data_IF_579431730050
#
_entry.id   IF_579431730050
#
_cell.length_a   1.000
_cell.length_b   1.000
_cell.length_c   1.000
_cell.angle_alpha   90.00
_cell.angle_beta   90.00
_cell.angle_gamma   90.00
#
_symmetry.space_group_name_H-M   'P 1'
#
loop_
_entity.id
_entity.type
_entity.pdbx_description
1 polymer ?
#
# COMPACT_ATOMS: atom_id res chain seq x y z
N UNK A 1 1.44 58.39 10.63
CA UNK A 1 -0.01 58.23 10.43
C UNK A 1 -0.66 56.75 10.11
N UNK A 2 -0.38 55.80 10.88
CA UNK A 2 -0.87 54.32 10.77
C UNK A 2 -2.15 54.04 11.08
N UNK A 3 -3.16 53.93 10.73
CA UNK A 3 -4.42 53.57 10.89
C UNK A 3 -4.27 51.81 11.11
N UNK A 4 -4.73 51.43 12.18
CA UNK A 4 -4.71 49.72 12.80
C UNK A 4 -6.01 49.32 12.20
N UNK A 5 -5.77 48.73 11.37
CA UNK A 5 -7.35 47.57 10.65
C UNK A 5 -7.28 46.96 12.40
N UNK A 6 -8.20 46.92 13.05
CA UNK A 6 -8.95 46.06 14.10
C UNK A 6 -9.69 44.84 13.12
N UNK A 7 -8.78 43.99 12.72
CA UNK A 7 -9.74 42.94 12.64
C UNK A 7 -10.40 42.62 13.49
N UNK A 8 -11.70 42.48 12.63
CA UNK A 8 -12.68 41.46 13.68
C UNK A 8 -12.73 40.16 14.02
N UNK A 9 -12.01 39.58 15.28
CA UNK A 9 -11.73 38.41 15.74
C UNK A 9 -12.98 37.77 15.56
N UNK A 10 -14.44 38.09 15.75
CA UNK A 10 -15.43 37.19 16.06
C UNK A 10 -16.01 36.45 14.28
N UNK A 11 -15.40 36.55 13.74
CA UNK A 11 -15.54 36.23 12.21
C UNK A 11 -15.60 34.89 11.94
N UNK A 12 -14.66 34.45 12.73
CA UNK A 12 -13.07 33.34 12.57
C UNK A 12 -13.72 32.52 13.71
N UNK A 13 -15.07 32.02 14.26
CA UNK A 13 -15.70 31.15 14.67
C UNK A 13 -16.22 30.03 13.84
N UNK A 14 -15.59 29.35 13.25
CA UNK A 14 -15.77 28.24 12.29
C UNK A 14 -16.88 27.41 13.45
N UNK A 15 -17.93 26.98 12.78
CA UNK A 15 -19.32 26.39 13.15
C UNK A 15 -18.76 24.78 13.13
N UNK A 16 -17.17 24.49 13.36
CA UNK A 16 -17.24 23.22 13.15
C UNK A 16 -18.32 22.51 14.41
N UNK A 17 -19.65 22.18 14.59
CA UNK A 17 -20.38 21.63 15.33
C UNK A 17 -19.80 20.40 15.89
N UNK A 18 -19.02 20.21 16.90
CA UNK A 18 -18.20 19.00 17.18
C UNK A 18 -19.97 18.05 17.08
N UNK A 19 -20.06 17.16 16.17
CA UNK A 19 -21.59 16.37 16.91
C UNK A 19 -20.93 15.43 17.71
N UNK A 20 -21.20 15.61 19.10
CA UNK A 20 -21.24 15.03 20.15
C UNK A 20 -22.41 13.84 20.12
N UNK A 21 -22.04 12.65 19.64
CA UNK A 21 -22.68 11.29 19.55
C UNK A 21 -22.59 10.51 21.17
N UNK A 22 -24.16 10.32 21.65
CA UNK A 22 -23.96 9.77 23.02
C UNK A 22 -23.32 8.51 22.31
N UNK A 23 -22.38 8.05 22.96
CA UNK A 23 -21.31 6.95 23.27
C UNK A 23 -22.24 6.07 23.92
N UNK A 24 -23.09 4.71 23.56
CA UNK A 24 -23.63 3.66 23.74
C UNK A 24 -22.51 2.35 24.53
N UNK A 25 -22.32 2.74 26.11
CA UNK A 25 -21.69 1.82 26.58
C UNK A 25 -22.45 0.32 27.01
N UNK A 26 -23.66 -0.14 26.59
CA UNK A 26 -23.79 -1.35 26.27
C UNK A 26 -23.51 -1.87 25.08
N UNK A 27 -22.71 -1.07 23.76
CA UNK A 27 -22.53 -1.74 22.81
C UNK A 27 -21.89 -1.06 21.95
N UNK A 28 -20.23 -1.21 22.90
CA UNK A 28 -19.01 -0.39 22.66
C UNK A 28 -18.52 -0.54 20.83
N UNK A 29 -18.37 0.33 20.12
CA UNK A 29 -17.37 0.01 18.87
C UNK A 29 -16.27 -0.79 18.68
N UNK A 30 -16.72 -1.76 18.10
CA UNK A 30 -15.30 -2.89 17.87
C UNK A 30 -14.93 -2.37 16.82
N UNK A 31 -15.09 -1.41 16.25
CA UNK A 31 -13.97 -0.58 15.03
C UNK A 31 -13.52 0.64 16.04
N UNK A 32 -12.47 0.94 15.44
CA UNK A 32 -11.36 1.79 16.07
C UNK A 32 -11.40 3.00 15.00
N UNK A 33 -11.36 4.65 15.55
CA UNK A 33 -10.98 5.55 14.43
C UNK A 33 -9.64 5.47 12.86
N UNK A 34 -9.02 4.44 13.61
CA UNK A 34 -7.53 4.05 13.07
C UNK A 34 -7.85 3.23 11.82
N UNK A 35 -9.01 2.08 12.50
CA UNK A 35 -9.30 0.75 11.27
C UNK A 35 -9.91 1.72 10.16
N UNK A 36 -11.01 3.02 10.89
CA UNK A 36 -12.22 3.21 9.85
C UNK A 36 -11.03 4.08 8.77
N UNK A 37 -10.03 4.69 9.11
CA UNK A 37 -9.33 5.56 8.37
C UNK A 37 -8.27 4.37 7.32
N UNK A 38 -8.09 3.70 7.99
CA UNK A 38 -6.84 2.72 6.93
C UNK A 38 -8.16 2.19 5.82
N UNK A 39 -9.20 1.81 6.49
CA UNK A 39 -10.56 1.16 5.48
C UNK A 39 -10.63 2.42 4.05
N UNK A 40 -10.55 3.62 4.47
CA UNK A 40 -11.16 4.44 3.91
C UNK A 40 -9.83 4.58 2.22
N UNK A 41 -8.69 4.22 2.62
CA UNK A 41 -7.59 4.14 1.86
C UNK A 41 -7.69 3.35 1.01
N UNK A 42 -8.05 1.70 1.83
CA UNK A 42 -8.13 1.14 0.58
C UNK A 42 -9.24 1.33 -0.12
N UNK A 43 -10.33 1.70 0.17
CA UNK A 43 -11.17 2.05 -0.92
C UNK A 43 -11.27 3.47 -1.47
N UNK A 44 -10.62 3.99 -1.38
CA UNK A 44 -9.54 5.11 -2.20
C UNK A 44 -9.00 4.57 -3.65
N UNK A 45 -8.31 3.80 -2.91
CA UNK A 45 -7.60 2.66 -3.98
C UNK A 45 -8.85 1.73 -4.85
N UNK A 46 -9.66 1.48 -4.26
CA UNK A 46 -10.68 0.58 -4.74
C UNK A 46 -11.30 1.44 -6.52
N UNK A 47 -11.46 2.75 -5.22
CA UNK A 47 -12.33 4.16 -6.20
C UNK A 47 -11.47 4.20 -7.55
N UNK A 48 -10.13 4.17 -7.16
CA UNK A 48 -9.58 4.84 -8.44
C UNK A 48 -9.67 3.84 -9.30
N UNK A 49 -9.51 2.08 -9.33
CA UNK A 49 -9.61 1.01 -10.00
C UNK A 49 -10.97 0.97 -10.51
N UNK A 50 -11.81 1.84 -10.25
CA UNK A 50 -13.36 1.20 -10.19
C UNK A 50 -13.57 2.79 -11.84
N UNK A 51 -12.76 3.50 -11.26
CA UNK A 51 -12.68 4.82 -12.49
C UNK A 51 -11.96 4.52 -13.53
N UNK A 52 -11.23 3.72 -13.54
CA UNK A 52 -10.11 3.12 -14.54
C UNK A 52 -11.18 1.68 -15.50
N UNK A 53 -11.57 0.91 -14.75
CA UNK A 53 -11.81 -0.37 -15.64
C UNK A 53 -13.34 -0.01 -15.53
N UNK A 54 -14.41 0.39 -14.96
CA UNK A 54 -15.75 0.79 -15.59
C UNK A 54 -16.18 1.13 -16.83
N UNK A 55 -14.98 2.71 -17.19
CA UNK A 55 -15.23 2.97 -18.40
C UNK A 55 -15.17 2.09 -19.71
N UNK A 56 -14.25 1.26 -19.42
CA UNK A 56 -14.23 0.21 -20.63
C UNK A 56 -15.74 -0.74 -21.06
N UNK A 57 -16.40 -0.82 -19.87
CA UNK A 57 -17.68 -1.25 -20.22
C UNK A 57 -18.43 -0.60 -20.44
N UNK A 58 -18.54 0.63 -19.93
CA UNK A 58 -19.75 1.46 -19.72
C UNK A 58 -19.70 2.39 -21.07
N UNK A 59 -18.50 2.93 -21.43
CA UNK A 59 -18.23 3.82 -22.52
C UNK A 59 -18.53 5.09 -22.13
N UNK A 60 -18.16 5.33 -20.67
CA UNK A 60 -18.75 6.21 -20.06
C UNK A 60 -17.54 7.02 -19.38
N UNK A 61 -17.49 8.48 -19.13
CA UNK A 61 -16.08 8.50 -18.03
C UNK A 61 -17.35 8.28 -16.08
N UNK A 62 -16.38 7.79 -15.57
CA UNK A 62 -17.11 7.53 -14.53
C UNK A 62 -15.72 8.21 -13.00
N UNK A 63 -16.63 8.72 -12.34
CA UNK A 63 -15.64 9.71 -10.96
C UNK A 63 -15.97 8.82 -10.12
N UNK A 64 -15.18 8.45 -9.67
CA UNK A 64 -15.50 7.88 -7.76
C UNK A 64 -14.68 8.38 -6.88
N UNK A 65 -15.30 8.77 -5.82
CA UNK A 65 -14.59 9.42 -4.24
C UNK A 65 -15.55 8.91 -2.99
N UNK A 66 -14.58 8.60 -2.31
CA UNK A 66 -15.21 7.86 -0.68
C UNK A 66 -15.74 9.00 -0.50
N UNK A 67 -16.66 8.96 0.17
CA UNK A 67 -17.19 10.23 0.72
C UNK A 67 -17.00 10.44 2.79
N UNK A 68 -17.20 8.82 3.52
CA UNK A 68 -17.00 8.85 4.72
C UNK A 68 -16.94 7.22 4.51
N UNK A 69 -16.57 6.74 5.91
CA UNK A 69 -16.52 5.66 6.88
C UNK A 69 -17.15 5.90 7.87
N UNK A 70 -17.69 4.62 8.20
CA UNK A 70 -18.95 4.79 9.90
C UNK A 70 -18.79 3.25 10.03
N UNK A 71 -19.06 3.22 11.80
CA UNK A 71 -19.83 1.89 12.09
C UNK A 71 -20.27 2.02 12.64
N UNK A 72 -21.50 1.37 12.54
CA UNK A 72 -23.00 1.36 12.94
C UNK A 72 -23.45 -0.70 12.79
N UNK A 73 -24.79 -0.68 13.29
CA UNK A 73 -25.40 -1.86 13.63
C UNK A 73 -25.74 -2.63 12.07
N UNK A 74 -25.45 -4.04 11.61
CA UNK A 74 -26.60 -4.45 10.27
C UNK A 74 -28.03 -3.86 10.34
N UNK A 75 -28.98 -3.61 11.39
CA UNK A 75 -30.14 -3.44 11.69
C UNK A 75 -30.35 -2.13 10.62
N UNK A 76 -29.62 -1.02 11.43
CA UNK A 76 -29.17 0.24 10.92
C UNK A 76 -29.02 0.30 9.46
N UNK A 77 -27.98 -0.27 9.42
CA UNK A 77 -27.89 -0.44 7.57
C UNK A 77 -28.87 -1.12 6.43
N UNK A 78 -29.43 -2.31 7.00
CA UNK A 78 -30.39 -2.31 6.05
C UNK A 78 -31.64 -1.74 6.33
N UNK A 79 -32.30 -0.82 7.56
CA UNK A 79 -33.23 -0.27 7.28
C UNK A 79 -33.16 1.18 6.70
N UNK A 80 -31.75 1.79 6.53
CA UNK A 80 -31.69 2.83 5.54
C UNK A 80 -31.97 2.86 4.03
N UNK A 81 -31.77 1.16 3.58
CA UNK A 81 -31.68 0.81 2.57
C UNK A 81 -33.19 1.22 1.89
N UNK A 82 -33.62 1.78 0.25
CA UNK A 82 -34.62 1.94 -0.09
C UNK A 82 -34.74 1.00 -1.21
N UNK A 83 -36.05 0.16 -0.82
CA UNK A 83 -36.44 -1.09 -2.35
C UNK A 83 -36.62 -0.32 -2.95
N UNK A 84 -36.60 -0.82 -4.62
CA UNK A 84 -35.90 -1.80 -4.87
C UNK A 84 -33.89 -1.15 -4.76
N UNK A 85 -33.40 -2.47 -4.29
CA UNK A 85 -31.67 -2.15 -4.50
C UNK A 85 -31.37 -3.51 -4.76
N UNK A 86 -29.88 -2.93 -5.44
CA UNK A 86 -29.03 -4.20 -5.52
C UNK A 86 -28.02 -3.98 -4.75
N UNK A 87 -28.01 -5.25 -4.38
CA UNK A 87 -27.21 -6.48 -3.01
C UNK A 87 -26.23 -7.24 -3.73
N UNK A 88 -24.89 -7.01 -3.64
CA UNK A 88 -23.82 -8.42 -4.14
C UNK A 88 -23.42 -8.78 -2.80
N UNK A 89 -23.76 -9.97 -2.85
CA UNK A 89 -22.84 -10.82 -1.42
C UNK A 89 -22.01 -11.50 -2.03
N UNK A 90 -20.84 -11.07 -1.37
CA UNK A 90 -19.35 -11.45 -2.18
C UNK A 90 -19.03 -12.26 -0.28
N UNK A 91 -18.18 -13.48 -1.12
CA UNK A 91 -17.61 -14.44 -0.34
C UNK A 91 -16.11 -13.63 -0.58
N UNK A 92 -15.95 -13.50 0.92
CA UNK A 92 -13.97 -12.84 0.84
C UNK A 92 -13.13 -13.32 1.70
N UNK A 93 -13.02 -14.87 0.61
CA UNK A 93 -11.75 -15.73 1.02
C UNK A 93 -10.84 -15.59 0.73
N UNK A 94 -9.57 -15.65 2.11
CA UNK A 94 -9.69 -16.71 2.36
C UNK A 94 -10.20 -16.14 4.36
N UNK A 95 -10.99 -15.28 4.39
CA UNK A 95 -11.25 -14.73 5.25
C UNK A 95 -12.82 -15.55 5.49
N UNK A 96 -13.16 -15.68 6.56
CA UNK A 96 -14.70 -16.12 7.09
C UNK A 96 -15.66 -14.83 7.10
N UNK A 97 -16.90 -15.39 5.88
CA UNK A 97 -17.64 -15.17 5.65
C UNK A 97 -18.41 -13.81 4.71
N UNK A 98 -19.29 -12.90 4.14
CA UNK A 98 -19.73 -12.42 3.21
C UNK A 98 -19.54 -11.30 3.80
N UNK A 99 -19.36 -10.20 2.70
CA UNK A 99 -19.58 -8.82 2.89
C UNK A 99 -20.85 -8.45 1.89
N UNK A 100 -20.98 -7.38 1.98
CA UNK A 100 -22.77 -6.66 0.92
C UNK A 100 -21.72 -5.51 0.07
N UNK A 101 -21.65 -5.28 -1.04
CA UNK A 101 -21.26 -4.17 -2.06
C UNK A 101 -23.30 -3.98 -2.77
N UNK A 102 -23.22 -2.92 -2.32
CA UNK A 102 -24.61 -2.42 -2.62
C UNK A 102 -24.01 -1.20 -3.60
N UNK A 103 -25.26 -0.98 -4.05
CA UNK A 103 -25.66 0.34 -5.51
C UNK A 103 -26.87 0.28 -5.31
N UNK A 104 -27.38 1.46 -5.54
CA UNK A 104 -28.16 2.59 -5.51
C UNK A 104 -28.85 2.12 -6.80
N UNK A 105 -30.30 2.29 -6.87
CA UNK A 105 -31.16 1.68 -7.87
C UNK A 105 -30.84 2.58 -9.10
N UNK A 106 -30.58 3.72 -8.90
CA UNK A 106 -30.42 5.08 -10.03
C UNK A 106 -28.90 4.54 -10.94
N UNK A 107 -28.16 3.96 -10.08
CA UNK A 107 -27.01 3.71 -10.84
C UNK A 107 -26.73 2.54 -11.72
N UNK A 108 -27.68 1.83 -10.55
CA UNK A 108 -27.83 0.48 -11.65
C UNK A 108 -28.47 0.13 -12.79
N UNK A 109 -29.56 1.22 -13.11
CA UNK A 109 -30.25 1.46 -14.30
C UNK A 109 -29.67 2.16 -15.01
N UNK A 110 -28.80 2.81 -14.55
CA UNK A 110 -27.77 3.64 -15.99
C UNK A 110 -26.86 2.57 -16.38
N UNK A 111 -26.13 1.60 -15.15
CA UNK A 111 -25.00 0.99 -15.63
C UNK A 111 -25.66 -0.24 -16.85
N UNK A 112 -26.94 -0.61 -16.62
CA UNK A 112 -27.72 -1.25 -17.69
C UNK A 112 -27.86 -0.90 -18.87
N UNK A 113 -28.47 0.46 -18.92
CA UNK A 113 -28.87 1.15 -20.13
C UNK A 113 -27.57 1.64 -20.99
N UNK A 114 -26.26 1.67 -20.28
CA UNK A 114 -24.93 2.38 -20.83
C UNK A 114 -24.48 0.45 -21.81
N UNK A 115 -24.50 -0.23 -20.75
CA UNK A 115 -24.32 -1.62 -21.53
C UNK A 115 -25.08 -2.26 -22.75
N UNK A 116 -25.89 -1.61 -22.72
CA UNK A 116 -27.11 -2.21 -23.65
C UNK A 116 -26.65 -0.53 -24.39
N UNK A 117 -26.19 0.00 -24.64
CA UNK A 117 -25.82 1.31 -25.69
C UNK A 117 -26.76 2.28 -25.68
N UNK A 118 -27.66 2.40 -24.91
CA UNK A 118 -28.29 3.60 -24.14
C UNK A 118 -27.70 4.99 -23.79
N UNK A 119 -28.03 6.43 -23.84
CA UNK A 119 -27.58 7.26 -23.12
C UNK A 119 -26.68 7.19 -21.93
N UNK A 120 -27.52 6.07 -21.19
CA UNK A 120 -27.36 6.57 -19.89
C UNK A 120 -27.90 7.68 -18.87
N UNK A 121 -29.41 7.74 -19.26
CA UNK A 121 -30.41 9.03 -18.82
C UNK A 121 -31.01 7.88 -17.35
N UNK A 122 -31.18 8.72 -16.42
CA UNK A 122 -31.66 8.50 -15.23
C UNK A 122 -33.40 7.75 -15.49
N UNK A 123 -33.54 7.12 -15.10
CA UNK A 123 -34.94 6.49 -14.77
C UNK A 123 -35.99 7.25 -14.44
N UNK A 124 -37.00 7.55 -15.32
CA UNK A 124 -38.42 8.11 -15.15
C UNK A 124 -39.22 7.92 -13.66
N UNK A 125 -39.10 6.69 -13.44
CA UNK A 125 -39.73 6.13 -12.55
C UNK A 125 -38.98 4.54 -12.22
N UNK A 126 -38.89 4.70 -10.90
CA UNK A 126 -38.14 3.37 -10.37
C UNK A 126 -39.14 2.58 -10.79
N UNK A 127 -38.45 1.03 -10.37
CA UNK A 127 -39.55 -0.25 -10.62
C UNK A 127 -38.47 -1.38 -10.55
N UNK A 128 -39.10 -2.61 -10.62
CA UNK A 128 -38.35 -3.60 -9.66
C UNK A 128 -37.50 -4.26 -11.30
N UNK A 129 -36.26 -4.97 -11.09
CA UNK A 129 -35.43 -5.11 -11.97
C UNK A 129 -35.71 -6.03 -12.91
N UNK A 130 -35.78 -6.43 -13.50
CA UNK A 130 -36.13 -7.96 -14.68
C UNK A 130 -34.70 -8.34 -14.68
N UNK A 131 -35.25 -9.82 -14.66
CA UNK A 131 -34.05 -11.01 -15.31
C UNK A 131 -33.07 -10.62 -15.71
N UNK A 132 -33.44 -10.07 -17.22
CA UNK A 132 -31.69 -9.61 -18.03
C UNK A 132 -31.52 -8.63 -17.48
N UNK A 133 -32.07 -7.23 -17.01
CA UNK A 133 -31.20 -6.50 -16.16
C UNK A 133 -30.44 -6.62 -14.97
N UNK A 134 -31.20 -7.83 -14.22
CA UNK A 134 -29.98 -8.94 -13.32
C UNK A 134 -28.73 -9.17 -13.79
N UNK A 135 -28.92 -9.92 -14.63
CA UNK A 135 -27.66 -10.99 -15.50
C UNK A 135 -26.87 -9.55 -15.87
N UNK A 136 -27.17 -8.61 -16.20
CA UNK A 136 -26.34 -7.43 -16.91
C UNK A 136 -25.58 -6.68 -15.62
N UNK A 137 -25.93 -6.15 -14.48
CA UNK A 137 -25.96 -5.78 -13.31
C UNK A 137 -24.86 -6.96 -12.60
N UNK A 138 -25.03 -8.44 -12.86
CA UNK A 138 -24.52 -9.50 -11.87
C UNK A 138 -22.98 -9.57 -12.66
N UNK A 139 -22.88 -9.42 -13.68
CA UNK A 139 -21.83 -8.74 -14.92
C UNK A 139 -20.76 -7.99 -14.76
N UNK A 140 -21.36 -6.67 -14.12
CA UNK A 140 -20.80 -5.34 -13.78
C UNK A 140 -20.36 -5.67 -12.03
N UNK A 141 -21.23 -6.26 -11.54
CA UNK A 141 -21.23 -6.49 -10.42
C UNK A 141 -19.69 -7.74 -10.18
N UNK A 142 -19.72 -8.13 -10.44
CA UNK A 142 -18.58 -9.57 -11.06
C UNK A 142 -16.80 -8.41 -10.82
N UNK A 143 -17.55 -8.06 -11.95
CA UNK A 143 -16.20 -6.99 -12.31
C UNK A 143 -15.49 -5.85 -10.91
N UNK A 144 -16.74 -5.54 -10.25
CA UNK A 144 -16.45 -4.53 -9.20
C UNK A 144 -15.91 -5.54 -8.29
N UNK A 145 -16.37 -6.73 -7.64
CA UNK A 145 -15.79 -7.79 -6.68
C UNK A 145 -14.54 -8.05 -7.18
N UNK A 146 -13.77 -8.42 -8.69
CA UNK A 146 -12.55 -8.81 -8.67
C UNK A 146 -11.81 -7.76 -8.28
N UNK A 147 -12.12 -6.13 -8.57
CA UNK A 147 -10.95 -5.28 -8.61
C UNK A 147 -11.12 -5.64 -7.02
N UNK A 148 -11.64 -5.59 -6.42
CA UNK A 148 -11.69 -5.48 -4.71
C UNK A 148 -10.05 -6.40 -3.86
N UNK A 149 -9.60 -7.57 -5.02
CA UNK A 149 -8.27 -8.04 -4.86
C UNK A 149 -7.35 -7.26 -4.20
N UNK A 150 -7.06 -6.36 -5.54
CA UNK A 150 -5.65 -5.72 -5.13
C UNK A 150 -5.54 -4.65 -4.29
N UNK A 151 -6.78 -3.74 -3.92
CA UNK A 151 -6.61 -2.57 -2.75
C UNK A 151 -6.40 -3.67 -1.34
N UNK A 152 -6.69 -4.77 -0.99
CA UNK A 152 -6.19 -5.74 0.13
C UNK A 152 -5.27 -6.29 0.28
N UNK A 153 -4.00 -6.46 -1.34
CA UNK A 153 -3.00 -7.09 -1.15
C UNK A 153 -2.10 -6.90 -0.24
N UNK A 154 -1.72 -5.79 0.51
CA UNK A 154 -1.41 -5.03 1.69
C UNK A 154 -1.43 -6.00 2.92
N UNK A 155 -2.85 -6.39 2.80
CA UNK A 155 -3.58 -6.70 4.44
C UNK A 155 -3.57 -8.07 4.10
N UNK A 156 -4.35 -8.47 3.58
CA UNK A 156 -4.36 -10.45 2.69
C UNK A 156 -4.55 -10.48 1.48
N UNK A 157 -3.93 -11.38 0.75
CA UNK A 157 -4.51 -11.91 -0.30
C UNK A 157 -5.74 -12.49 -0.63
N UNK A 158 -6.49 -11.18 -1.02
CA UNK A 158 -8.13 -11.84 -1.06
C UNK A 158 -8.12 -11.96 -2.41
N UNK A 159 -9.08 -13.24 -2.68
CA UNK A 159 -10.07 -14.34 -3.64
C UNK A 159 -11.47 -13.54 -3.51
N UNK A 160 -12.13 -12.58 -3.61
CA UNK A 160 -13.11 -12.20 -3.25
C UNK A 160 -14.05 -12.79 -4.75
N UNK A 161 -15.29 -13.30 -4.34
CA UNK A 161 -16.63 -14.15 -5.27
C UNK A 161 -17.69 -13.13 -4.79
N UNK A 162 -17.98 -13.30 -5.89
CA UNK A 162 -19.74 -12.83 -5.74
C UNK A 162 -20.40 -14.23 -6.13
N UNK A 163 -21.58 -14.37 -4.54
CA UNK A 163 -22.25 -15.47 -4.56
C UNK A 163 -23.77 -15.37 -5.13
N UNK A 164 -24.25 -14.14 -5.03
CA UNK A 164 -25.38 -13.60 -5.52
C UNK A 164 -25.53 -12.76 -5.07
N UNK A 165 -26.98 -11.68 -5.78
CA UNK A 165 -27.40 -10.44 -5.78
C UNK A 165 -28.79 -10.92 -5.25
N UNK A 166 -29.21 -9.63 -4.39
CA UNK A 166 -30.40 -9.66 -3.80
C UNK A 166 -30.57 -8.28 -4.43
N UNK A 167 -32.28 -8.25 -4.60
CA UNK A 167 -33.01 -6.69 -4.39
C UNK A 167 -33.75 -5.97 -3.73
N UNK A 168 -33.94 -6.88 -2.19
CA UNK A 168 -34.68 -6.47 -1.09
C UNK A 168 -33.96 -6.60 -0.23
N UNK A 169 -33.91 -5.52 0.63
CA UNK A 169 -32.72 -5.68 2.00
C UNK A 169 -33.42 -6.69 2.78
N UNK A 170 -34.65 -6.87 3.17
CA UNK A 170 -34.91 -8.13 3.89
C UNK A 170 -34.42 -9.13 3.21
N UNK A 171 -34.46 -9.71 2.29
CA UNK A 171 -33.93 -10.81 2.21
C UNK A 171 -32.01 -10.94 2.09
N UNK A 172 -31.67 -10.06 2.27
CA UNK A 172 -30.17 -10.22 2.56
C UNK A 172 -29.67 -10.74 4.27
N UNK A 173 -30.07 -11.24 4.69
CA UNK A 173 -30.19 -11.56 6.19
C UNK A 173 -29.10 -12.58 6.07
N UNK A 174 -27.90 -12.43 5.85
CA UNK A 174 -26.71 -12.91 6.09
C UNK A 174 -26.13 -12.28 7.34
N UNK A 175 -26.10 -11.67 7.95
CA UNK A 175 -25.32 -10.96 8.85
C UNK A 175 -26.98 -10.86 9.88
N UNK A 176 -26.23 -11.39 11.51
CA UNK A 176 -27.15 -10.62 12.22
C UNK A 176 -27.09 -9.13 12.70
N UNK A 177 -28.34 -9.39 12.93
CA UNK A 177 -29.24 -7.53 12.96
C UNK A 177 -28.30 -6.78 14.24
N UNK A 178 -27.62 -7.49 15.11
CA UNK A 178 -26.77 -6.54 16.25
C UNK A 178 -25.53 -6.35 16.03
N UNK A 179 -25.13 -7.46 14.75
CA UNK A 179 -23.47 -7.29 14.35
C UNK A 179 -23.33 -5.57 14.00
N UNK A 180 -21.78 -5.16 14.70
CA UNK A 180 -21.14 -4.41 13.79
C UNK A 180 -20.37 -4.45 13.01
N UNK A 181 -20.71 -3.70 11.94
CA UNK A 181 -20.28 -3.30 10.60
C UNK A 181 -19.91 -2.09 9.98
N UNK A 182 -18.68 -2.09 9.47
CA UNK A 182 -17.67 -0.92 8.77
C UNK A 182 -18.58 -0.22 7.64
N UNK A 183 -19.43 0.81 7.21
CA UNK A 183 -20.35 0.98 6.02
C UNK A 183 -19.03 1.99 5.54
N UNK A 184 -18.20 1.68 4.31
CA UNK A 184 -17.74 3.25 3.46
C UNK A 184 -18.82 3.02 2.22
N UNK A 185 -18.93 4.67 2.17
CA UNK A 185 -19.79 5.08 1.23
C UNK A 185 -18.74 5.77 0.25
N UNK A 186 -18.94 5.48 -1.20
CA UNK A 186 -18.85 6.32 -2.32
C UNK A 186 -19.23 6.27 -2.86
N UNK A 187 -19.22 7.65 -3.22
CA UNK A 187 -20.44 8.46 -4.34
C UNK A 187 -19.23 7.69 -5.79
N UNK A 188 -20.40 7.68 -6.95
CA UNK A 188 -20.00 7.37 -8.15
C UNK A 188 -21.15 8.01 -9.09
N UNK A 189 -20.23 8.44 -9.87
CA UNK A 189 -20.82 9.76 -10.95
C UNK A 189 -20.74 8.83 -12.64
N UNK A 190 -21.12 8.66 -13.18
CA UNK A 190 -21.38 8.10 -14.61
C UNK A 190 -22.07 9.23 -15.14
N UNK A 191 -21.48 10.14 -15.92
CA UNK A 191 -22.06 11.45 -16.63
C UNK A 191 -22.39 12.09 -16.00
N UNK A 192 -23.62 12.08 -16.49
CA UNK A 192 -24.43 13.37 -15.65
C UNK A 192 -25.28 12.65 -14.28
N UNK A 193 -24.94 11.01 -14.06
CA UNK A 193 -25.96 10.51 -13.27
C UNK A 193 -24.82 10.53 -11.66
N UNK A 194 -25.45 10.72 -10.71
CA UNK A 194 -24.93 10.36 -9.47
C UNK A 194 -25.59 9.71 -8.39
N UNK A 195 -25.34 8.67 -8.09
CA UNK A 195 -25.75 7.78 -6.91
C UNK A 195 -24.69 7.28 -6.04
N UNK A 196 -24.79 6.58 -4.67
CA UNK A 196 -24.19 5.79 -3.98
C UNK A 196 -24.06 4.44 -4.09
N UNK A 197 -22.55 4.02 -3.76
CA UNK A 197 -22.60 2.53 -3.45
C UNK A 197 -21.76 2.95 -2.25
N UNK A 198 -22.44 1.34 -1.75
CA UNK A 198 -22.24 1.21 -0.19
C UNK A 198 -20.90 -0.17 -0.38
N UNK A 199 -20.07 -0.51 0.81
CA UNK A 199 -19.50 -1.43 1.30
C UNK A 199 -19.47 -1.95 2.32
N UNK A 200 -20.16 -2.98 2.91
CA UNK A 200 -20.99 -3.12 4.22
C UNK A 200 -19.53 -4.41 4.81
N UNK A 201 -19.19 -4.20 5.22
CA UNK A 201 -17.82 -4.83 5.70
C UNK A 201 -17.99 -5.62 7.50
N UNK A 202 -18.95 -7.20 7.82
CA UNK A 202 -18.65 -7.21 8.94
C UNK A 202 -17.39 -7.33 9.54
N UNK A 203 -18.02 -6.77 11.11
CA UNK A 203 -16.55 -6.84 12.41
C UNK A 203 -15.77 -8.39 12.19
N UNK A 204 -17.36 -9.32 12.23
CA UNK A 204 -16.61 -10.88 12.17
C UNK A 204 -15.76 -11.28 11.03
N UNK A 205 -15.82 -10.94 9.92
CA UNK A 205 -15.26 -10.91 9.01
C UNK A 205 -13.94 -10.39 8.91
N UNK A 206 -13.49 -9.15 9.11
CA UNK A 206 -12.42 -8.49 9.42
C UNK A 206 -11.21 -9.16 10.26
N UNK A 207 -12.36 -9.34 11.62
CA UNK A 207 -11.59 -9.68 12.77
C UNK A 207 -10.25 -10.17 13.08
N UNK A 208 -9.83 -11.16 12.04
CA UNK A 208 -8.57 -11.92 11.68
C UNK A 208 -7.36 -11.08 11.18
N UNK A 209 -7.48 -9.96 10.78
CA UNK A 209 -7.02 -8.89 10.08
C UNK A 209 -7.12 -7.49 10.39
N UNK A 210 -7.85 -7.00 11.45
CA UNK A 210 -7.69 -5.77 12.54
C UNK A 210 -6.50 -5.22 12.44
N UNK A 211 -5.65 -6.28 13.59
CA UNK A 211 -4.15 -5.71 13.64
C UNK A 211 -3.53 -5.43 12.88
N UNK A 212 -3.35 -6.04 11.22
CA UNK A 212 -3.00 -5.06 10.27
C UNK A 212 -3.97 -3.92 9.00
N UNK A 213 -5.05 -3.49 9.55
CA UNK A 213 -5.48 -2.13 9.68
C UNK A 213 -5.53 -0.87 10.54
N UNK A 214 -4.08 -1.31 10.44
CA UNK A 214 -3.74 -0.05 11.53
C UNK A 214 -2.60 0.98 10.32
N UNK A 215 -2.53 2.51 10.48
CA UNK A 215 -1.98 3.41 9.39
C UNK A 215 -0.60 2.83 9.96
N UNK A 216 0.35 2.71 10.78
CA UNK A 216 1.44 2.15 10.93
C UNK A 216 2.04 0.73 10.50
N UNK A 217 1.04 0.05 10.49
CA UNK A 217 1.46 -1.19 9.70
C UNK A 217 1.49 -1.11 8.39
N UNK A 218 0.23 -0.37 7.61
CA UNK A 218 0.59 0.33 6.13
C UNK A 218 1.71 1.20 5.65
N UNK A 219 2.06 2.20 6.59
CA UNK A 219 3.52 3.14 6.33
C UNK A 219 4.60 2.37 6.22
N UNK A 220 4.65 0.61 7.41
CA UNK A 220 5.62 0.09 6.76
C UNK A 220 5.74 -0.76 5.93
N UNK A 221 4.90 -1.33 5.55
CA UNK A 221 4.97 -2.50 4.41
C UNK A 221 5.21 -1.51 3.40
N UNK A 222 4.41 -0.98 3.10
CA UNK A 222 5.20 0.50 1.97
C UNK A 222 6.63 0.26 1.63
N UNK A 223 7.29 0.75 2.98
CA UNK A 223 8.38 0.84 2.82
C UNK A 223 9.32 -0.25 3.27
N UNK A 224 8.77 -1.58 3.46
CA UNK A 224 9.40 -2.73 3.45
C UNK A 224 9.94 -2.97 1.62
N UNK A 225 8.59 -2.86 1.10
CA UNK A 225 8.45 -3.08 -0.59
C UNK A 225 9.25 -2.18 -1.56
N UNK A 226 9.56 -1.09 -1.01
CA UNK A 226 10.73 -0.11 -1.44
C UNK A 226 11.79 -0.92 -1.13
N UNK A 227 11.91 -1.15 0.02
CA UNK A 227 13.57 -1.58 0.51
C UNK A 227 13.63 -2.55 0.01
N UNK A 228 13.35 -3.57 -0.31
CA UNK A 228 13.75 -4.77 -0.73
C UNK A 228 13.67 -4.73 -2.56
N UNK A 229 13.14 -4.12 -3.04
CA UNK A 229 13.55 -3.79 -4.37
C UNK A 229 14.63 -2.87 -4.88
N UNK A 230 14.95 -2.26 -3.70
CA UNK A 230 16.58 -1.20 -3.68
C UNK A 230 17.67 -2.31 -2.70
N UNK A 231 17.31 -3.39 -2.26
CA UNK A 231 18.56 -3.70 -1.80
C UNK A 231 18.92 -4.58 -2.63
N UNK A 232 18.18 -5.21 -3.62
CA UNK A 232 18.79 -6.16 -4.55
C UNK A 232 19.73 -5.52 -5.91
N UNK A 233 19.30 -4.05 -5.78
CA UNK A 233 20.08 -2.98 -7.04
C UNK A 233 21.08 -2.70 -6.10
N UNK A 234 21.17 -2.67 -4.81
CA UNK A 234 22.16 -1.80 -3.89
C UNK A 234 23.22 -2.52 -3.83
N UNK A 235 22.95 -4.44 -3.89
CA UNK A 235 24.04 -5.34 -3.66
C UNK A 235 24.40 -5.46 -4.82
N UNK A 236 23.58 -5.69 -5.71
CA UNK A 236 24.48 -5.70 -6.75
C UNK A 236 25.56 -4.49 -7.83
N UNK A 237 25.30 -3.22 -7.02
CA UNK A 237 26.32 -2.11 -7.25
C UNK A 237 27.09 -2.50 -6.25
N UNK A 238 27.47 -2.76 -5.11
CA UNK A 238 28.21 -2.98 -4.19
C UNK A 238 28.87 -4.03 -4.63
N UNK A 239 28.54 -5.33 -5.24
CA UNK A 239 29.53 -6.79 -5.52
C UNK A 239 30.00 -5.87 -6.72
N UNK A 240 29.88 -4.81 -7.06
CA UNK A 240 30.91 -3.98 -8.09
C UNK A 240 31.61 -2.98 -8.10
N UNK A 241 31.41 -3.02 -6.73
CA UNK A 241 32.45 -1.42 -6.64
C UNK A 241 33.42 -2.25 -6.52
N UNK A 242 34.52 -1.12 -7.22
CA UNK A 242 35.86 -1.46 -7.20
C UNK A 242 36.51 -1.15 -5.62
N UNK A 243 36.90 -1.93 -5.00
CA UNK A 243 37.66 -1.69 -4.09
C UNK A 243 39.54 -1.99 -3.81
N UNK A 244 39.99 -0.39 -3.39
CA UNK A 244 41.67 -0.24 -3.56
C UNK A 244 41.96 -1.32 -2.62
N UNK A 245 43.10 -2.29 -3.03
CA UNK A 245 43.79 -3.71 -2.52
C UNK A 245 45.36 -3.02 -2.28
N UNK A 246 45.65 -2.73 -0.93
CA UNK A 246 47.33 -1.92 -0.63
C UNK A 246 48.05 -3.49 0.17
N UNK A 247 49.06 -3.32 -0.50
CA UNK A 247 49.92 -4.25 0.61
C UNK A 247 51.53 -3.75 1.08
N UNK A 248 51.27 -3.05 1.79
CA UNK A 248 52.53 -2.47 2.47
C UNK A 248 53.70 -3.19 2.93
N UNK A 249 54.71 -2.04 2.05
CA UNK A 249 56.09 -3.12 2.16
C UNK A 249 56.50 -2.88 3.22
N UNK A 250 56.57 -1.56 3.94
CA UNK A 250 56.94 -0.95 5.11
C UNK A 250 56.95 0.31 4.99
N UNK A 251 57.74 0.50 6.75
CA UNK A 251 57.52 2.01 6.74
C UNK A 251 58.76 2.31 6.68
N UNK A 252 58.91 3.70 7.20
CA UNK A 252 60.46 4.63 6.98
C UNK A 252 60.08 5.70 7.79
N UNK A 253 60.55 6.54 8.74
CA UNK A 253 60.72 7.88 8.72
C UNK A 253 62.02 8.61 8.73
N UNK A 254 62.06 9.42 7.73
CA UNK A 254 63.01 10.32 7.07
C UNK A 254 62.72 11.85 7.85
N UNK A 255 63.92 12.86 7.50
CA UNK A 255 63.76 14.04 8.19
C UNK A 255 63.24 14.79 7.11
N UNK A 256 62.70 16.05 6.77
CA UNK A 256 61.61 17.08 5.74
C UNK A 256 63.12 17.43 5.06
N UNK A 257 64.29 17.33 5.12
CA UNK A 257 65.47 17.79 4.38
C UNK A 257 65.84 17.01 3.93
N UNK A 258 66.03 15.43 4.12
CA UNK A 258 66.36 14.22 3.16
C UNK A 258 65.16 14.02 2.55
N UNK A 259 64.31 13.99 2.27
CA UNK A 259 62.58 14.21 1.82
C UNK A 259 62.98 14.77 0.43
N UNK A 260 63.16 16.37 0.92
CA UNK A 260 63.37 17.74 -0.16
C UNK A 260 64.38 17.03 -0.75
N UNK A 261 65.84 16.48 -0.37
CA UNK A 261 66.81 15.81 -1.23
C UNK A 261 67.02 14.82 -2.10
N UNK A 262 65.78 14.54 -1.44
CA UNK A 262 65.80 12.51 -2.74
C UNK A 262 65.62 12.89 -4.05
N UNK A 263 67.14 11.80 -4.46
CA UNK A 263 67.33 12.03 -5.82
C UNK A 263 67.01 10.44 -6.31
N UNK A 264 66.62 10.24 -7.95
CA UNK A 264 67.01 8.42 -8.53
C UNK A 264 67.99 8.19 -8.02
N UNK A 265 68.24 6.48 -7.49
CA UNK A 265 69.31 5.86 -7.23
C UNK A 265 69.10 5.89 -5.75
N UNK A 266 69.08 6.66 -4.88
CA UNK A 266 68.73 6.84 -3.28
C UNK A 266 67.94 5.68 -2.82
N UNK A 267 68.72 5.21 -1.48
CA UNK A 267 68.37 3.93 -0.79
C UNK A 267 67.42 4.23 0.27
N UNK A 268 65.93 3.69 0.61
CA UNK A 268 65.29 4.39 1.67
C UNK A 268 65.30 2.93 2.40
N UNK A 269 65.49 2.89 3.58
CA UNK A 269 65.44 2.29 4.84
C UNK A 269 64.26 1.28 5.10
N UNK A 270 63.57 0.81 4.71
CA UNK A 270 62.63 0.64 5.58
C UNK A 270 62.57 -0.67 6.86
N UNK A 271 61.46 -0.44 7.43
CA UNK A 271 61.28 -1.57 8.98
C UNK A 271 61.20 -2.52 8.96
N UNK A 272 60.66 -2.99 7.63
CA UNK A 272 60.09 -4.58 7.55
C UNK A 272 61.66 -5.38 7.11
N UNK A 273 61.80 -6.93 7.15
CA UNK A 273 62.94 -7.73 6.74
C UNK A 273 62.48 -8.05 5.51
N UNK A 274 63.21 -8.29 4.44
CA UNK A 274 63.17 -9.25 3.66
C UNK A 274 62.21 -10.69 3.37
N UNK A 275 62.00 -10.98 4.90
CA UNK A 275 61.10 -12.45 4.72
C UNK A 275 60.09 -12.42 5.74
N UNK A 276 60.15 -11.09 5.84
CA UNK A 276 58.90 -10.65 6.61
C UNK A 276 57.34 -10.86 6.18
N UNK A 277 56.42 -11.10 6.42
CA UNK A 277 55.08 -11.02 6.10
C UNK A 277 54.54 -9.22 5.79
N UNK A 278 53.73 -8.86 4.69
CA UNK A 278 53.37 -7.71 4.80
C UNK A 278 51.91 -7.88 5.03
N UNK A 279 51.48 -6.88 5.40
CA UNK A 279 50.31 -6.32 5.88
C UNK A 279 49.41 -6.19 4.37
N UNK A 280 48.21 -6.72 4.31
CA UNK A 280 47.43 -6.12 2.87
C UNK A 280 46.29 -5.71 3.51
N UNK A 281 45.63 -4.38 3.19
CA UNK A 281 44.64 -3.46 3.07
C UNK A 281 43.88 -3.51 2.02
N UNK A 282 42.85 -4.17 2.49
CA UNK A 282 41.12 -3.77 1.58
C UNK A 282 40.68 -2.42 1.80
N UNK A 283 40.57 -1.53 0.88
CA UNK A 283 40.63 -0.24 1.98
C UNK A 283 41.86 0.41 3.12
N UNK A 284 40.32 0.69 3.96
CA UNK A 284 41.69 0.61 5.37
C UNK A 284 41.29 -0.28 6.08
N UNK A 285 40.87 -1.33 5.98
CA UNK A 285 41.05 -2.38 6.64
C UNK A 285 42.16 -3.41 6.78
N UNK A 286 43.03 -3.50 7.23
CA UNK A 286 43.87 -4.81 7.02
C UNK A 286 43.07 -6.21 7.25
N UNK A 287 42.75 -6.64 5.89
CA UNK A 287 41.91 -7.99 5.50
C UNK A 287 43.25 -9.07 5.62
N UNK A 288 44.58 -9.16 5.26
CA UNK A 288 45.44 -10.49 4.83
C UNK A 288 46.67 -10.06 5.25
N UNK A 289 47.77 -11.18 5.07
CA UNK A 289 48.84 -11.11 5.12
C UNK A 289 49.29 -11.94 4.04
N UNK A 290 50.46 -11.20 3.36
CA UNK A 290 50.92 -11.71 2.18
C UNK A 290 52.70 -11.89 2.10
N UNK A 291 52.96 -12.67 1.51
CA UNK A 291 54.78 -13.17 1.66
C UNK A 291 55.24 -12.23 0.50
N UNK A 292 56.03 -11.41 0.37
CA UNK A 292 56.65 -10.70 -0.79
C UNK A 292 57.48 -12.15 -2.11
N UNK A 293 57.01 -11.88 -2.92
CA UNK A 293 57.59 -12.81 -3.50
C UNK A 293 58.30 -12.44 -5.30
N UNK A 294 59.26 -12.51 -5.84
CA UNK A 294 60.08 -11.83 -7.13
C UNK A 294 59.52 -12.75 -8.34
N UNK A 295 59.14 -12.01 -9.32
CA UNK A 295 58.49 -12.94 -10.54
C UNK A 295 59.32 -11.88 -11.84
N UNK A 296 60.39 -12.67 -12.15
CA UNK A 296 60.84 -11.32 -13.02
C UNK A 296 61.84 -10.23 -12.19
N UNK A 297 61.30 -9.11 -12.65
CA UNK A 297 61.53 -7.52 -11.77
C UNK A 297 60.56 -7.49 -11.09
N UNK A 298 59.09 -8.32 -10.86
CA UNK A 298 57.95 -7.74 -9.94
C UNK A 298 58.14 -8.36 -8.92
N UNK A 299 57.58 -7.80 -8.12
CA UNK A 299 57.20 -8.26 -6.49
C UNK A 299 55.93 -8.82 -7.32
N UNK A 300 55.26 -9.74 -6.49
CA UNK A 300 53.79 -10.41 -6.15
C UNK A 300 53.88 -10.54 -4.99
N UNK A 301 52.92 -11.36 -5.07
CA UNK A 301 52.08 -11.80 -3.02
C UNK A 301 51.18 -13.17 -3.48
N UNK A 302 51.88 -13.55 -2.47
CA UNK A 302 51.34 -14.80 -2.24
C UNK A 302 50.13 -15.03 -1.10
N UNK A 303 48.67 -15.69 -1.64
CA UNK A 303 47.68 -15.60 -0.08
C UNK A 303 48.64 -16.52 0.87
N UNK A 304 48.02 -15.98 2.01
CA UNK A 304 48.41 -17.09 3.38
C UNK A 304 47.57 -18.02 3.20
N UNK A 305 48.14 -19.07 3.67
CA UNK A 305 47.27 -20.55 4.06
C UNK A 305 46.11 -20.47 5.04
N UNK A 306 46.04 -19.16 5.87
CA UNK A 306 44.91 -18.82 6.39
C UNK A 306 43.52 -18.56 5.99
N UNK A 307 43.96 -17.95 4.60
CA UNK A 307 43.02 -17.23 3.53
C UNK A 307 42.09 -18.52 3.13
N UNK A 308 42.64 -19.91 2.54
CA UNK A 308 42.19 -20.81 1.94
C UNK A 308 41.03 -21.71 3.00
N UNK A 309 40.73 -21.24 4.28
CA UNK A 309 39.42 -22.36 4.47
C UNK A 309 38.15 -21.06 4.99
N UNK A 310 38.13 -20.07 5.17
CA UNK A 310 37.35 -19.26 5.07
C UNK A 310 35.88 -18.92 3.66
N UNK A 311 37.00 -19.75 2.27
CA UNK A 311 35.52 -20.27 1.25
C UNK A 311 35.30 -21.64 1.00
N UNK A 312 34.13 -21.41 2.06
CA UNK A 312 33.44 -22.66 1.71
C UNK A 312 32.09 -22.68 2.23
#
# INVERSE_FOLDING_TARGET
MYKRQELDVEEMKDNGEKQIKNYDFARPSKFSKEHLRTLEIVFEHYGRLISTNLPVYLRKNIQVEVMNSEAVTYSEFSNALSNPVVLGIVNFSPLKGSVILEIASNLAYTMVDRMLGGSGEPLAKVRDFSEIELLIIERIMGVCVDLLREPWENVVDLHPRLERIETNSQFAQIISPSEMIAIITINVKIGDVEGLMNICLPYLTLEPVMDKLNTKYWYSTMQEKDEQRYTEAIETLISKAPIPVKAILGNSTISVNDFMNLQVGDIVRLDTKVDQELDVYVGNIRKFTALPGASGCLLYTSPSPRDAHESR
#
